data_IF_526517443420
#
_entry.id   IF_526517443420
#
_cell.length_a   1.000
_cell.length_b   1.000
_cell.length_c   1.000
_cell.angle_alpha   90.00
_cell.angle_beta   90.00
_cell.angle_gamma   90.00
#
_symmetry.space_group_name_H-M   'P 1'
#
loop_
_entity.id
_entity.type
_entity.pdbx_description
1 polymer ?
#
# COMPACT_ATOMS: atom_id res chain seq x y z
N UNK A 1 -2.49 -64.12 -8.80
CA UNK A 1 -1.30 -63.02 -8.76
C UNK A 1 -2.25 -61.46 -8.37
N UNK A 2 -1.47 -61.24 -7.43
CA UNK A 2 -2.13 -59.91 -6.71
C UNK A 2 -1.18 -58.91 -7.01
N UNK A 3 -1.58 -57.59 -7.83
CA UNK A 3 -1.05 -56.26 -7.57
C UNK A 3 -1.42 -55.02 -6.87
N UNK A 4 -1.05 -55.00 -5.79
CA UNK A 4 -1.63 -53.60 -5.52
C UNK A 4 -1.27 -52.29 -5.99
N UNK A 5 -2.00 -51.20 -5.72
CA UNK A 5 -1.14 -50.00 -6.39
C UNK A 5 -1.86 -49.24 -5.15
N UNK A 6 -0.50 -48.50 -5.15
CA UNK A 6 -0.72 -47.58 -3.90
C UNK A 6 -2.14 -46.27 -3.59
N UNK A 7 -2.21 -46.30 -2.45
CA UNK A 7 -2.97 -44.89 -1.80
C UNK A 7 -2.09 -44.08 -2.09
N UNK A 8 -2.79 -42.63 -2.76
CA UNK A 8 -1.82 -41.57 -2.82
C UNK A 8 -2.53 -40.81 -2.39
N UNK A 9 -1.61 -40.29 -0.93
CA UNK A 9 -1.77 -39.63 0.38
C UNK A 9 -1.64 -37.96 -0.47
N UNK A 10 -2.85 -37.39 -0.59
CA UNK A 10 -3.19 -35.84 -1.16
C UNK A 10 -2.66 -35.20 -0.03
N UNK A 11 -1.85 -34.42 0.40
CA UNK A 11 -1.95 -33.47 1.55
C UNK A 11 -1.30 -32.37 0.25
N UNK A 12 -1.68 -31.05 1.54
CA UNK A 12 -1.66 -29.74 1.42
C UNK A 12 -2.10 -29.09 0.60
N UNK A 13 -3.21 -27.99 0.47
CA UNK A 13 -3.51 -26.93 -0.26
C UNK A 13 -4.64 -25.99 0.81
N UNK A 14 -4.06 -25.54 1.97
CA UNK A 14 -4.80 -24.67 2.81
C UNK A 14 -4.35 -23.10 2.00
N UNK A 15 -5.30 -23.06 1.44
CA UNK A 15 -5.42 -21.52 0.70
C UNK A 15 -5.72 -20.41 1.60
N UNK A 16 -4.49 -20.26 2.16
CA UNK A 16 -4.73 -18.69 2.61
C UNK A 16 -5.36 -17.72 1.31
N UNK A 17 -6.34 -17.72 1.21
CA UNK A 17 -6.89 -16.89 0.76
C UNK A 17 -6.85 -15.35 1.71
N UNK A 18 -5.34 -14.69 1.54
CA UNK A 18 -5.52 -13.20 2.28
C UNK A 18 -6.61 -12.44 1.31
N UNK A 19 -7.71 -12.46 2.33
CA UNK A 19 -8.84 -12.03 1.72
C UNK A 19 -8.66 -10.56 1.33
N UNK A 20 -8.44 -10.15 0.03
CA UNK A 20 -8.25 -8.55 0.00
C UNK A 20 -9.88 -8.54 0.24
N UNK A 21 -9.92 -7.89 1.36
CA UNK A 21 -11.20 -7.20 1.98
C UNK A 21 -11.43 -6.06 0.54
N UNK A 22 -11.96 -6.51 -0.31
CA UNK A 22 -12.83 -5.07 -1.18
C UNK A 22 -13.51 -4.77 0.07
N UNK A 23 -12.77 -3.50 0.27
CA UNK A 23 -13.88 -2.27 1.11
C UNK A 23 -14.81 -2.00 0.17
N UNK A 24 -16.00 -2.19 0.33
CA UNK A 24 -17.27 -1.52 -0.37
C UNK A 24 -16.79 0.03 -0.55
N UNK A 25 -16.69 0.44 -2.51
CA UNK A 25 -16.80 1.66 -2.75
C UNK A 25 -17.51 2.90 -2.45
N UNK A 26 -18.36 2.43 -1.30
CA UNK A 26 -19.51 3.35 -0.68
C UNK A 26 -19.27 3.41 0.55
N UNK A 27 -18.48 2.84 1.34
CA UNK A 27 -18.23 3.62 2.73
C UNK A 27 -17.55 4.49 2.51
N UNK A 28 -18.78 6.01 3.09
CA UNK A 28 -17.72 7.24 2.70
C UNK A 28 -16.94 7.42 3.48
N UNK A 29 -15.30 7.44 3.32
CA UNK A 29 -14.58 7.37 4.26
C UNK A 29 -14.27 8.87 5.13
N UNK A 30 -14.35 8.20 6.26
CA UNK A 30 -14.95 9.24 7.58
C UNK A 30 -13.70 9.12 8.40
N UNK A 31 -13.91 10.01 9.46
CA UNK A 31 -12.85 9.61 10.38
C UNK A 31 -13.07 8.69 11.51
N UNK A 32 -14.10 8.37 11.80
CA UNK A 32 -14.52 7.44 12.74
C UNK A 32 -14.09 6.09 11.92
N UNK A 33 -14.20 5.95 10.65
CA UNK A 33 -14.10 5.07 9.90
C UNK A 33 -12.34 4.58 9.98
N UNK A 34 -11.65 5.16 9.72
CA UNK A 34 -10.35 5.49 9.94
C UNK A 34 -9.97 5.35 11.74
N UNK A 35 -10.62 6.05 12.21
CA UNK A 35 -10.39 5.72 13.80
C UNK A 35 -10.46 4.19 14.16
N UNK A 36 -11.98 3.78 14.01
CA UNK A 36 -11.95 2.29 14.22
C UNK A 36 -11.04 1.07 13.47
N UNK A 37 -10.86 1.45 12.35
CA UNK A 37 -10.13 0.56 11.49
C UNK A 37 -8.57 0.28 11.93
N UNK A 38 -8.12 1.42 12.22
CA UNK A 38 -6.25 1.68 12.66
C UNK A 38 -6.67 1.51 13.96
N UNK A 39 -6.88 2.11 15.36
CA UNK A 39 -6.93 2.00 16.58
C UNK A 39 -5.95 0.52 16.96
N UNK A 40 -6.99 -0.51 16.76
CA UNK A 40 -5.81 -1.36 16.81
C UNK A 40 -4.52 -2.21 16.46
N UNK A 41 -4.23 -1.45 15.56
CA UNK A 41 -3.28 -1.69 15.24
C UNK A 41 -1.79 -0.69 14.92
N UNK A 42 -2.21 0.76 16.13
CA UNK A 42 -1.23 2.24 16.18
C UNK A 42 -1.90 2.67 17.13
N UNK A 43 -1.13 4.23 17.02
CA UNK A 43 -1.99 5.13 17.68
C UNK A 43 -2.22 6.06 16.99
N UNK A 44 -2.85 6.95 17.37
CA UNK A 44 -3.82 8.37 16.84
C UNK A 44 -2.89 9.45 18.07
N UNK A 45 -2.10 10.56 17.07
CA UNK A 45 -1.34 11.60 17.97
C UNK A 45 -1.69 12.53 17.03
N UNK A 46 -1.43 14.01 17.53
CA UNK A 46 -1.50 15.30 17.24
C UNK A 46 0.04 16.05 16.57
N UNK A 47 0.02 15.93 15.47
CA UNK A 47 1.53 16.66 14.91
C UNK A 47 1.14 17.75 14.78
N UNK A 48 2.43 18.73 15.05
CA UNK A 48 2.00 20.54 15.26
C UNK A 48 2.26 20.74 13.37
N UNK A 49 2.72 19.95 12.95
CA UNK A 49 2.74 20.20 11.32
C UNK A 49 1.11 19.80 10.79
N UNK A 50 1.03 18.45 10.76
CA UNK A 50 -0.30 17.82 9.98
C UNK A 50 -1.67 17.64 10.86
N UNK A 51 -1.44 18.10 12.04
CA UNK A 51 -3.12 18.09 12.64
C UNK A 51 -2.81 16.36 13.27
N UNK A 52 -4.26 15.52 13.69
CA UNK A 52 -4.22 14.41 13.71
C UNK A 52 -3.83 13.17 12.50
N UNK A 53 -2.94 12.68 13.13
CA UNK A 53 -2.17 11.70 12.58
C UNK A 53 -2.36 10.29 12.89
N UNK A 54 -2.12 9.40 12.27
CA UNK A 54 -1.62 7.84 12.87
C UNK A 54 -0.54 7.30 12.44
N UNK A 55 -0.01 6.59 13.56
CA UNK A 55 1.42 5.60 13.59
C UNK A 55 1.35 4.53 13.93
N UNK A 56 1.71 3.53 12.77
CA UNK A 56 1.47 2.15 13.22
C UNK A 56 2.38 1.81 14.30
N UNK A 57 2.04 0.63 14.98
CA UNK A 57 2.58 0.18 16.05
C UNK A 57 3.56 -1.61 15.44
N UNK A 58 2.91 -2.02 14.79
CA UNK A 58 3.33 -3.18 13.73
C UNK A 58 3.71 -2.86 12.41
N UNK A 59 5.20 -3.17 12.51
CA UNK A 59 5.93 -3.19 11.06
C UNK A 59 7.24 -3.39 11.70
N UNK A 60 8.23 -4.14 10.54
CA UNK A 60 9.51 -4.46 10.28
C UNK A 60 10.28 -3.52 10.91
N UNK A 61 11.88 -3.79 11.50
CA UNK A 61 12.41 -2.58 11.34
C UNK A 61 13.21 -2.10 10.02
N UNK A 62 13.17 -1.07 9.74
CA UNK A 62 13.72 -0.72 8.84
C UNK A 62 12.68 -0.07 7.68
N UNK A 63 11.32 -0.41 8.24
CA UNK A 63 10.48 -0.22 7.70
C UNK A 63 9.71 1.43 6.80
N UNK A 64 9.66 1.56 6.04
CA UNK A 64 9.31 2.65 4.94
C UNK A 64 7.98 2.35 4.33
N UNK A 65 6.98 3.34 4.18
CA UNK A 65 5.90 3.14 3.46
C UNK A 65 6.06 2.98 2.12
N UNK A 66 5.16 1.55 1.67
CA UNK A 66 5.05 1.12 0.08
C UNK A 66 6.46 0.39 0.16
N UNK A 67 6.96 -0.29 1.12
CA UNK A 67 7.81 -1.23 1.46
C UNK A 67 7.85 -2.75 1.69
N UNK A 68 6.89 -3.10 2.87
CA UNK A 68 6.75 -4.27 2.75
C UNK A 68 5.29 -4.95 1.50
N UNK A 69 5.10 -5.02 0.51
CA UNK A 69 4.08 -5.16 0.06
C UNK A 69 4.36 -5.79 -1.53
N UNK A 70 3.57 -5.64 -2.67
CA UNK A 70 3.75 -5.48 -3.97
C UNK A 70 2.63 -4.75 -4.28
N UNK A 71 3.18 -4.37 -6.03
CA UNK A 71 2.14 -3.76 -6.72
C UNK A 71 1.18 -5.03 -7.63
N UNK A 72 0.10 -4.67 -7.72
CA UNK A 72 -0.82 -6.02 -8.48
C UNK A 72 -1.27 -4.63 -9.54
N UNK A 73 -2.14 -5.54 -11.04
CA UNK A 73 -2.11 -4.62 -11.95
C UNK A 73 -3.89 -4.98 -11.75
N UNK A 74 -4.53 -3.90 -11.60
CA UNK A 74 -6.21 -4.12 -11.33
C UNK A 74 -6.51 -3.90 -12.22
N UNK A 75 -8.28 -3.33 -12.25
CA UNK A 75 -9.13 -2.60 -12.84
C UNK A 75 -8.92 -0.98 -12.93
N UNK A 76 -8.61 -0.70 -11.94
CA UNK A 76 -7.85 0.86 -11.48
C UNK A 76 -6.53 1.00 -12.08
N UNK A 77 -5.71 -0.12 -12.29
CA UNK A 77 -4.48 0.16 -12.73
C UNK A 77 -3.36 -0.32 -11.82
N UNK A 78 -2.08 0.32 -11.65
CA UNK A 78 -1.29 -0.62 -10.44
C UNK A 78 -1.48 0.19 -9.28
N UNK A 79 -1.82 -0.95 -8.72
CA UNK A 79 -2.43 -0.73 -7.03
C UNK A 79 -1.50 -1.36 -6.12
N UNK A 80 -0.99 -0.98 -4.71
CA UNK A 80 -0.06 -1.01 -3.81
C UNK A 80 -1.02 -1.97 -2.68
N UNK A 81 -0.57 -3.68 -3.07
CA UNK A 81 -1.19 -4.90 -2.12
C UNK A 81 -0.02 -4.40 -0.72
N UNK A 82 -0.43 -3.99 0.44
CA UNK A 82 0.02 -4.54 1.59
C UNK A 82 0.50 -5.63 2.30
N UNK A 83 1.27 -6.61 2.65
CA UNK A 83 1.20 -7.26 3.99
C UNK A 83 1.33 -7.33 4.98
N UNK A 84 0.98 -6.19 5.57
CA UNK A 84 0.16 -5.12 7.17
C UNK A 84 -1.19 -5.42 6.61
N UNK A 85 -1.97 -5.93 7.98
CA UNK A 85 -3.31 -5.99 7.83
C UNK A 85 -4.41 -4.71 8.31
N UNK A 86 -2.99 -3.30 8.64
CA UNK A 86 -3.99 -2.14 8.22
C UNK A 86 -3.70 -1.62 7.20
N UNK A 87 -2.90 -2.12 5.66
CA UNK A 87 -2.63 -1.56 4.96
C UNK A 87 -3.53 -0.79 3.74
N UNK A 88 -5.22 -1.50 3.96
CA UNK A 88 -6.20 -1.38 3.23
C UNK A 88 -6.49 -0.28 3.45
N UNK A 89 -6.25 0.83 4.61
CA UNK A 89 -6.41 1.82 4.70
C UNK A 89 -5.66 3.08 4.62
N UNK A 90 -4.73 3.25 5.16
CA UNK A 90 -3.37 4.30 4.80
C UNK A 90 -2.78 4.25 3.57
N UNK A 91 -2.45 3.28 3.06
CA UNK A 91 -2.48 2.82 1.37
C UNK A 91 -3.24 3.26 0.46
N UNK A 92 -4.47 3.46 0.68
CA UNK A 92 -5.78 3.86 -0.56
C UNK A 92 -5.98 5.25 -0.04
N UNK A 93 -5.79 5.65 1.73
CA UNK A 93 -6.43 7.08 1.86
C UNK A 93 -5.50 7.87 2.37
N UNK A 94 -5.48 8.94 1.82
CA UNK A 94 -4.56 9.79 2.90
C UNK A 94 -3.12 9.59 2.34
N UNK A 95 -2.09 10.50 3.12
CA UNK A 95 -0.93 10.19 2.59
C UNK A 95 0.26 10.41 3.97
N UNK A 96 1.48 9.48 3.31
CA UNK A 96 2.37 9.30 4.53
C UNK A 96 3.50 10.56 4.45
N UNK A 97 3.43 10.47 6.23
CA UNK A 97 4.84 12.29 6.03
C UNK A 97 5.89 11.69 7.18
N UNK A 98 6.65 12.20 6.75
CA UNK A 98 8.01 12.14 7.96
C UNK A 98 7.63 13.39 8.89
N UNK A 99 7.56 12.89 9.83
CA UNK A 99 7.34 13.63 11.43
C UNK A 99 8.66 13.76 11.98
N UNK A 100 8.94 15.06 12.48
CA UNK A 100 10.81 15.13 12.86
C UNK A 100 10.37 14.76 14.40
N UNK A 101 9.16 14.31 15.07
CA UNK A 101 9.15 14.01 16.44
C UNK A 101 8.74 12.22 16.47
N UNK A 102 8.13 11.88 15.31
CA UNK A 102 7.35 10.81 15.73
C UNK A 102 7.73 9.80 14.42
N UNK A 103 8.73 10.48 13.66
CA UNK A 103 8.61 9.36 12.06
C UNK A 103 7.95 9.17 11.38
N UNK A 104 7.63 8.17 10.50
CA UNK A 104 6.49 7.89 9.51
C UNK A 104 5.39 8.03 10.36
N UNK A 105 4.23 8.97 10.23
CA UNK A 105 3.11 9.02 10.37
C UNK A 105 1.94 9.31 9.15
N UNK A 106 0.85 8.51 8.96
CA UNK A 106 0.21 8.70 8.47
C UNK A 106 -1.18 10.05 8.20
N UNK A 107 -1.25 10.86 7.18
CA UNK A 107 -2.38 11.59 7.06
C UNK A 107 -3.48 11.51 6.46
N UNK A 108 -4.74 11.60 7.22
CA UNK A 108 -6.08 10.95 7.18
C UNK A 108 -6.24 12.00 5.72
N UNK A 109 -6.82 11.12 4.47
CA UNK A 109 -7.14 11.82 3.43
C UNK A 109 -8.75 11.07 2.76
N UNK A 110 -9.97 11.49 2.02
CA UNK A 110 -10.82 11.07 2.08
C UNK A 110 -11.15 10.44 1.01
N UNK A 111 -10.48 10.93 -0.10
CA UNK A 111 -10.62 10.02 -1.61
C UNK A 111 -10.02 8.88 -1.23
N UNK A 112 -10.51 7.92 -2.16
CA UNK A 112 -9.51 6.82 -2.44
C UNK A 112 -8.48 6.34 -3.65
N UNK A 113 -7.25 6.33 -3.82
CA UNK A 113 -6.36 5.82 -4.88
C UNK A 113 -5.93 4.69 -4.88
N UNK A 114 -5.56 3.86 -5.95
CA UNK A 114 -4.68 2.75 -5.88
C UNK A 114 -3.53 2.81 -5.39
N UNK A 115 -2.56 3.92 -5.43
CA UNK A 115 -1.59 4.55 -4.41
C UNK A 115 -1.58 5.98 -4.68
N UNK A 116 -0.89 6.15 -3.38
CA UNK A 116 -0.90 7.49 -3.15
C UNK A 116 1.12 8.22 -3.04
N UNK A 117 1.53 7.46 -4.22
CA UNK A 117 2.86 7.50 -4.28
C UNK A 117 3.13 8.22 -5.82
N UNK A 118 4.25 9.00 -6.22
CA UNK A 118 5.09 9.11 -7.42
C UNK A 118 5.96 8.31 -7.88
N UNK A 119 5.93 7.77 -9.67
CA UNK A 119 6.69 6.85 -10.02
C UNK A 119 7.54 7.67 -10.57
N UNK A 120 8.79 6.96 -10.85
CA UNK A 120 10.33 7.32 -11.27
C UNK A 120 10.55 5.98 -12.05
N UNK A 121 11.04 6.79 -13.72
CA UNK A 121 11.54 5.16 -14.15
C UNK A 121 12.81 5.86 -14.63
N UNK A 122 14.04 4.63 -14.93
CA UNK A 122 15.26 4.91 -15.17
C UNK A 122 15.75 3.86 -16.05
N UNK A 123 16.37 3.56 -16.58
CA UNK A 123 17.17 2.82 -17.69
C UNK A 123 16.78 1.44 -17.63
N UNK A 124 17.03 0.79 -16.16
CA UNK A 124 16.48 -0.24 -16.02
C UNK A 124 15.59 -0.73 -14.79
N UNK A 125 14.88 0.31 -13.94
CA UNK A 125 14.51 0.55 -13.49
C UNK A 125 13.20 1.48 -12.91
N UNK A 126 12.53 1.02 -12.15
CA UNK A 126 11.30 1.83 -11.97
C UNK A 126 11.37 1.87 -10.47
N UNK A 127 11.06 3.15 -9.31
CA UNK A 127 10.74 3.50 -8.30
C UNK A 127 9.87 4.39 -8.16
N UNK A 128 9.35 3.82 -6.55
CA UNK A 128 8.10 5.28 -5.86
C UNK A 128 8.58 5.58 -4.88
N UNK A 129 7.52 6.71 -4.48
CA UNK A 129 7.76 6.88 -3.12
C UNK A 129 6.38 7.86 -3.03
N UNK A 130 6.37 8.11 -1.80
CA UNK A 130 5.10 8.58 -0.93
C UNK A 130 4.59 9.58 -1.45
N UNK A 131 3.78 10.26 -1.58
CA UNK A 131 3.16 11.97 -1.88
C UNK A 131 3.47 12.53 -0.85
N UNK A 132 4.29 13.70 -0.73
CA UNK A 132 3.46 14.77 0.38
C UNK A 132 2.71 14.97 0.95
N UNK A 133 1.56 15.66 1.55
CA UNK A 133 0.35 15.93 1.63
C UNK A 133 0.21 17.59 1.21
N UNK A 134 0.89 18.13 0.94
CA UNK A 134 1.29 18.90 0.49
C UNK A 134 1.40 19.09 -0.83
N UNK A 135 0.87 18.19 -1.57
CA UNK A 135 1.48 18.03 -3.38
C UNK A 135 0.30 18.66 -4.04
N UNK A 136 0.46 19.10 -5.46
CA UNK A 136 -0.40 19.60 -6.15
C UNK A 136 0.02 18.10 -7.63
N UNK A 137 -1.07 18.15 -7.69
CA UNK A 137 -1.13 16.91 -9.04
C UNK A 137 -0.79 17.68 -10.55
N UNK A 138 0.38 17.16 -10.92
CA UNK A 138 0.87 17.62 -12.49
C UNK A 138 0.64 16.02 -12.92
N UNK A 139 -0.05 15.83 -14.15
CA UNK A 139 -0.02 14.86 -14.97
C UNK A 139 1.25 14.81 -15.84
N UNK A 140 2.46 13.77 -16.10
CA UNK A 140 3.36 13.64 -17.04
C UNK A 140 3.08 12.09 -17.58
N UNK A 141 2.87 12.39 -19.05
CA UNK A 141 2.44 11.28 -19.66
C UNK A 141 4.44 11.18 -20.96
N UNK A 142 5.51 10.28 -19.87
CA UNK A 142 6.45 10.56 -21.25
C UNK A 142 5.76 9.88 -22.14
N UNK A 143 5.80 9.89 -23.26
CA UNK A 143 6.09 9.25 -24.56
C UNK A 143 7.60 9.32 -24.92
N UNK A 144 8.22 8.19 -24.36
CA UNK A 144 9.41 7.78 -24.95
C UNK A 144 9.37 7.22 -25.94
N UNK A 145 9.71 7.74 -27.06
CA UNK A 145 10.51 7.19 -28.69
C UNK A 145 11.68 6.51 -28.15
N UNK A 146 11.78 5.16 -28.29
CA UNK A 146 13.06 4.06 -27.89
C UNK A 146 13.84 4.53 -29.19
N UNK A 147 14.33 5.63 -29.44
CA UNK A 147 16.07 5.54 -30.42
C UNK A 147 17.12 4.68 -30.23
N UNK A 148 16.97 3.23 -30.51
CA UNK A 148 17.88 2.44 -30.17
C UNK A 148 19.24 3.08 -30.76
N UNK A 149 20.19 3.82 -30.10
CA UNK A 149 21.35 4.54 -30.79
C UNK A 149 22.15 5.10 -29.72
N UNK A 150 23.40 3.80 -29.32
CA UNK A 150 24.78 4.48 -29.21
C UNK A 150 25.41 4.67 -27.92
N UNK A 151 26.10 3.72 -27.86
CA UNK A 151 26.90 3.44 -26.60
C UNK A 151 27.90 4.86 -25.81
#
# INVERSE_FOLDING_TARGET
MSRSKAAALIVTGIVFACAIGAMPASAEASFDFFYSNLSPHGRWLVSGSYGKVWQPSDYQPGWDPYYDGHWEYTDVGYTWVSDYPWGAVPYHYGTWARDPGYGWVWVPGYTWAPAWVVFRTGPDYIGWAPVTPSFSVGVSFGIGDYDQGHF
#
